data_IF_239404480623
#
_entry.id   IF_239404480623
#
_cell.length_a   1.000
_cell.length_b   1.000
_cell.length_c   1.000
_cell.angle_alpha   90.00
_cell.angle_beta   90.00
_cell.angle_gamma   90.00
#
_symmetry.space_group_name_H-M   'P 1'
#
loop_
_entity.id
_entity.type
_entity.pdbx_description
1 polymer ?
#
# COMPACT_ATOMS: atom_id res chain seq x y z
N UNK A 1 5.85 -1.58 36.06
CA UNK A 1 7.08 -1.58 35.07
C UNK A 1 7.18 -2.90 34.24
N UNK A 2 6.47 -3.68 34.75
CA UNK A 2 5.90 -5.21 33.98
C UNK A 2 4.54 -4.79 32.89
N UNK A 3 3.74 -4.32 33.16
CA UNK A 3 2.32 -3.52 32.52
C UNK A 3 2.82 -2.69 31.48
N UNK A 4 4.16 -1.82 31.47
CA UNK A 4 4.69 -1.08 30.69
C UNK A 4 5.46 -1.86 29.63
N UNK A 5 6.16 -2.99 29.77
CA UNK A 5 6.92 -3.90 28.76
C UNK A 5 6.01 -4.28 28.06
N UNK A 6 4.67 -5.10 28.52
CA UNK A 6 3.58 -6.17 28.38
C UNK A 6 2.67 -5.24 27.43
N UNK A 7 2.29 -4.02 27.75
CA UNK A 7 1.94 -3.28 26.64
C UNK A 7 3.27 -2.58 25.11
N UNK A 8 4.16 -2.75 25.40
CA UNK A 8 5.28 -2.27 24.68
C UNK A 8 5.63 -3.68 23.49
N UNK A 9 5.63 -5.25 23.99
CA UNK A 9 5.63 -6.34 23.31
C UNK A 9 4.30 -6.34 22.56
N UNK A 10 3.24 -6.11 22.46
CA UNK A 10 2.00 -5.77 22.18
C UNK A 10 2.34 -5.08 20.78
N UNK A 11 2.40 -4.02 20.98
CA UNK A 11 2.89 -2.54 19.70
C UNK A 11 3.73 -3.53 19.12
N UNK A 12 5.00 -4.05 19.64
CA UNK A 12 5.91 -4.39 18.63
C UNK A 12 5.22 -5.63 17.42
N UNK A 13 4.70 -6.48 17.88
CA UNK A 13 4.12 -7.57 17.79
C UNK A 13 3.10 -7.22 16.44
N UNK A 14 2.30 -6.09 16.76
CA UNK A 14 1.78 -5.56 15.67
C UNK A 14 2.12 -4.63 14.70
N UNK A 15 3.28 -3.92 15.67
CA UNK A 15 4.02 -3.22 13.90
C UNK A 15 4.91 -4.09 13.17
N UNK A 16 5.54 -5.41 13.37
CA UNK A 16 6.00 -6.60 12.64
C UNK A 16 4.45 -7.11 11.84
N UNK A 17 3.59 -7.36 12.60
CA UNK A 17 2.38 -7.87 11.91
C UNK A 17 2.07 -7.22 10.50
N UNK A 18 2.35 -6.15 11.23
CA UNK A 18 1.61 -4.70 9.69
C UNK A 18 2.75 -4.67 9.05
N UNK A 19 4.15 -4.80 8.68
CA UNK A 19 5.23 -4.86 8.32
C UNK A 19 5.10 -6.10 7.42
N UNK A 20 4.59 -7.03 7.86
CA UNK A 20 4.58 -8.32 6.88
C UNK A 20 3.45 -8.30 5.99
N UNK A 21 2.29 -8.00 6.35
CA UNK A 21 1.16 -7.99 5.54
C UNK A 21 1.13 -6.44 4.37
N UNK A 22 2.20 -5.41 4.76
CA UNK A 22 2.52 -4.69 3.93
C UNK A 22 2.98 -5.04 2.91
N UNK A 23 4.47 -6.06 3.30
CA UNK A 23 5.18 -6.77 2.30
C UNK A 23 4.61 -7.65 1.60
N UNK A 24 3.26 -8.46 2.24
CA UNK A 24 2.51 -9.91 1.40
C UNK A 24 1.46 -8.78 0.01
N UNK A 25 1.02 -7.80 0.58
CA UNK A 25 0.31 -6.89 -0.15
C UNK A 25 1.10 -6.21 -1.76
N UNK A 26 2.21 -5.53 -0.89
CA UNK A 26 2.87 -4.86 -2.17
C UNK A 26 3.11 -6.18 -3.24
N UNK A 27 3.65 -7.74 -2.90
CA UNK A 27 4.24 -8.52 -3.82
C UNK A 27 3.15 -8.95 -4.90
N UNK A 28 2.11 -8.90 -4.24
CA UNK A 28 0.61 -9.30 -4.90
C UNK A 28 0.46 -8.15 -5.90
N UNK A 29 0.30 -7.35 -5.62
CA UNK A 29 -0.30 -6.43 -6.48
C UNK A 29 1.06 -5.61 -7.51
N UNK A 30 2.30 -6.14 -7.38
CA UNK A 30 3.27 -6.63 -8.24
C UNK A 30 3.08 -7.42 -9.07
N UNK A 31 2.38 -8.13 -8.80
CA UNK A 31 2.43 -9.38 -9.98
C UNK A 31 1.67 -8.80 -11.31
N UNK A 32 2.49 -9.67 -12.21
CA UNK A 32 2.07 -8.70 -13.84
C UNK A 32 0.33 -9.11 -14.03
N UNK A 33 -0.47 -8.85 -14.62
CA UNK A 33 -1.53 -7.89 -14.97
C UNK A 33 -2.39 -7.83 -13.57
N UNK A 34 -2.02 -7.64 -12.76
CA UNK A 34 -3.21 -7.48 -11.26
C UNK A 34 -3.91 -6.20 -11.29
N UNK A 35 -2.69 -5.26 -11.62
CA UNK A 35 -2.92 -4.05 -11.22
C UNK A 35 -3.92 -3.56 -12.99
N UNK A 36 -3.68 -4.10 -13.86
CA UNK A 36 -4.37 -4.57 -15.67
C UNK A 36 -6.00 -4.98 -15.25
N UNK A 37 -6.16 -6.38 -14.07
CA UNK A 37 -7.14 -6.70 -13.59
C UNK A 37 -8.61 -6.00 -13.26
N UNK A 38 -7.71 -5.21 -12.12
CA UNK A 38 -8.23 -4.19 -11.28
C UNK A 38 -8.83 -3.15 -11.91
N UNK A 39 -8.02 -2.13 -12.80
CA UNK A 39 -8.20 -1.08 -13.42
C UNK A 39 -9.54 -1.57 -14.40
N UNK A 40 -9.61 -2.39 -15.09
CA UNK A 40 -10.50 -3.20 -15.61
C UNK A 40 -11.86 -3.54 -15.16
N UNK A 41 -11.60 -3.43 -13.73
CA UNK A 41 -12.82 -3.71 -13.07
C UNK A 41 -13.88 -2.84 -12.52
N UNK A 42 -12.85 -1.88 -11.94
CA UNK A 42 -13.18 -0.52 -10.98
C UNK A 42 -13.06 0.53 -11.84
N UNK A 43 -12.82 0.46 -13.08
CA UNK A 43 -12.52 1.81 -13.20
C UNK A 43 -10.88 2.53 -13.72
N UNK A 44 -9.93 2.05 -14.27
CA UNK A 44 -8.40 2.91 -13.53
C UNK A 44 -8.80 4.29 -13.73
N UNK A 45 -7.54 5.17 -12.82
CA UNK A 45 -7.67 6.13 -12.70
C UNK A 45 -7.20 6.69 -14.08
N UNK A 46 -8.47 8.02 -13.55
CA UNK A 46 -8.56 8.70 -14.83
C UNK A 46 -7.45 9.78 -15.38
N UNK A 47 -6.98 9.28 -16.57
CA UNK A 47 -5.72 9.80 -17.32
C UNK A 47 -5.89 11.57 -17.08
N UNK A 48 -5.09 11.91 -16.03
CA UNK A 48 -4.57 13.30 -15.50
C UNK A 48 -3.58 13.88 -17.29
N UNK A 49 -4.17 14.18 -18.21
CA UNK A 49 -3.48 14.83 -18.94
C UNK A 49 -3.04 15.76 -18.53
N UNK A 50 -1.99 15.51 -17.85
CA UNK A 50 -0.64 17.20 -18.03
C UNK A 50 -0.65 18.06 -18.81
N UNK A 51 -1.40 18.67 -19.39
CA UNK A 51 -1.51 20.05 -20.48
C UNK A 51 -0.36 20.69 -19.57
N UNK A 52 0.91 20.35 -19.89
CA UNK A 52 2.10 21.70 -19.90
C UNK A 52 1.78 22.37 -20.79
N UNK A 53 0.86 23.42 -20.88
CA UNK A 53 1.03 24.61 -21.81
C UNK A 53 2.30 25.19 -21.03
N UNK A 54 3.50 25.45 -21.71
CA UNK A 54 4.60 26.25 -21.61
C UNK A 54 4.21 27.99 -22.07
N UNK A 55 3.68 28.62 -20.84
CA UNK A 55 3.56 30.13 -21.33
C UNK A 55 4.51 30.78 -21.86
N UNK A 56 4.51 31.20 -23.01
CA UNK A 56 5.76 31.47 -23.77
C UNK A 56 5.62 33.10 -23.27
#
# INVERSE_FOLDING_TARGET
>A
MKAYLAKLAGEKEQERALQTATAAFRRAISEPGVMDAFDAEFGGLPSVAHNNRRAA
#
